data_IF_182310584343
#
_entry.id   IF_182310584343
#
_cell.length_a   1.000
_cell.length_b   1.000
_cell.length_c   1.000
_cell.angle_alpha   90.00
_cell.angle_beta   90.00
_cell.angle_gamma   90.00
#
_symmetry.space_group_name_H-M   'P 1'
#
loop_
_entity.id
_entity.type
_entity.pdbx_description
1 polymer ?
#
# COMPACT_ATOMS: atom_id res chain seq x y z
N UNK A 1 16.93 9.76 -14.98
CA UNK A 1 17.97 9.09 -15.25
C UNK A 1 16.45 7.53 -16.21
N UNK A 2 16.83 6.63 -17.10
CA UNK A 2 15.99 5.74 -17.50
C UNK A 2 16.26 4.70 -17.12
N UNK A 3 15.46 3.45 -16.44
CA UNK A 3 15.96 1.97 -16.87
C UNK A 3 15.01 1.50 -17.06
N UNK A 4 15.31 0.34 -18.02
CA UNK A 4 14.19 -0.40 -18.44
C UNK A 4 14.74 -2.18 -17.74
N UNK A 5 13.96 -2.50 -17.02
CA UNK A 5 13.91 -4.40 -16.26
C UNK A 5 13.15 -4.83 -16.95
N UNK A 6 13.63 -5.79 -17.80
CA UNK A 6 12.60 -6.88 -18.96
C UNK A 6 12.47 -7.66 -17.79
N UNK A 7 11.48 -8.70 -18.28
CA UNK A 7 10.43 -9.85 -17.58
C UNK A 7 9.99 -10.09 -16.47
N UNK A 8 9.78 -8.56 -15.96
CA UNK A 8 8.62 -8.21 -15.10
C UNK A 8 7.69 -7.76 -15.19
N UNK A 9 6.47 -8.19 -14.79
CA UNK A 9 5.16 -7.45 -14.91
C UNK A 9 4.50 -7.40 -13.55
N UNK A 10 3.60 -6.36 -13.64
CA UNK A 10 2.20 -5.94 -12.52
C UNK A 10 1.14 -6.96 -13.12
N UNK A 11 1.09 -8.26 -12.68
CA UNK A 11 -0.04 -9.74 -12.58
C UNK A 11 -1.44 -8.88 -12.10
N UNK A 12 -2.00 -8.21 -11.31
CA UNK A 12 -2.23 -7.73 -10.25
C UNK A 12 -2.55 -6.34 -9.21
N UNK A 13 -3.49 -5.54 -9.43
CA UNK A 13 -3.92 -4.63 -8.56
C UNK A 13 -5.01 -4.68 -7.43
N UNK A 14 -4.76 -4.48 -6.27
CA UNK A 14 -6.19 -4.38 -5.53
C UNK A 14 -6.16 -2.99 -4.47
N UNK A 15 -7.10 -2.57 -4.16
CA UNK A 15 -7.23 -1.33 -2.79
C UNK A 15 -8.60 -1.56 -2.02
N UNK A 16 -8.24 -1.26 -0.64
CA UNK A 16 -9.08 -1.25 0.50
C UNK A 16 -9.00 -0.03 1.42
N UNK A 17 -10.61 0.77 1.07
CA UNK A 17 -10.39 1.85 1.68
C UNK A 17 -11.45 2.11 3.38
N UNK A 18 -11.22 2.63 4.04
CA UNK A 18 -12.07 2.13 5.41
C UNK A 18 -13.05 2.91 4.73
N UNK A 19 -14.35 2.45 6.02
CA UNK A 19 -15.77 2.74 5.78
C UNK A 19 -16.01 3.99 5.99
N UNK A 20 -15.24 4.58 6.64
CA UNK A 20 -15.80 6.16 6.87
C UNK A 20 -15.10 7.57 6.01
N UNK A 21 -16.74 7.41 4.54
CA UNK A 21 -16.42 8.30 3.63
C UNK A 21 -16.76 9.58 4.31
N UNK A 22 -16.40 10.36 4.12
CA UNK A 22 -16.23 12.26 4.53
C UNK A 22 -15.98 12.94 3.23
N UNK A 23 -17.37 13.93 3.28
CA UNK A 23 -17.22 14.50 1.79
C UNK A 23 -16.32 15.94 2.50
N UNK A 24 -15.47 16.44 1.75
CA UNK A 24 -14.70 17.66 1.79
C UNK A 24 -15.38 19.20 1.97
N UNK A 25 -16.73 18.68 1.42
CA UNK A 25 -17.67 20.05 1.93
C UNK A 25 -17.66 19.94 3.43
N UNK A 26 -18.04 19.30 4.19
CA UNK A 26 -18.16 19.29 5.70
C UNK A 26 -16.84 19.90 6.30
N UNK A 27 -16.03 20.24 5.81
CA UNK A 27 -15.26 20.96 5.97
C UNK A 27 -14.77 22.52 6.44
N UNK A 28 -16.27 22.77 5.49
CA UNK A 28 -16.03 24.63 4.90
C UNK A 28 -16.42 25.31 6.50
N UNK A 29 -17.20 24.20 7.34
CA UNK A 29 -17.39 25.24 8.95
C UNK A 29 -16.30 25.57 9.01
N UNK A 30 -15.35 24.25 9.47
CA UNK A 30 -13.76 24.54 9.92
C UNK A 30 -12.93 25.44 9.36
N UNK A 31 -12.90 25.52 8.26
CA UNK A 31 -11.53 26.06 6.81
C UNK A 31 -12.00 27.15 5.97
N UNK A 32 -13.43 27.75 6.22
CA UNK A 32 -13.87 28.40 5.16
C UNK A 32 -14.49 27.71 3.51
N UNK A 33 -15.49 28.33 3.35
CA UNK A 33 -16.78 27.66 2.60
C UNK A 33 -15.78 28.04 0.83
N UNK A 34 -15.08 29.39 1.25
CA UNK A 34 -13.93 29.60 -0.01
C UNK A 34 -12.93 28.51 -0.47
N UNK A 35 -12.20 28.64 0.75
CA UNK A 35 -10.58 27.38 0.96
C UNK A 35 -10.97 26.45 0.51
N UNK A 36 -12.26 25.57 1.18
CA UNK A 36 -13.04 24.62 0.86
C UNK A 36 -13.11 23.95 -0.79
N UNK A 37 -13.64 25.16 -1.32
CA UNK A 37 -14.04 25.00 -3.06
C UNK A 37 -13.17 24.84 -3.66
N UNK A 38 -12.16 25.90 -3.40
CA UNK A 38 -10.87 26.22 -4.11
C UNK A 38 -10.17 24.79 -3.76
N UNK A 39 -9.75 24.09 -2.72
CA UNK A 39 -8.92 22.33 -2.50
C UNK A 39 -9.86 21.63 -3.49
N UNK A 40 -11.27 22.10 -3.56
CA UNK A 40 -11.98 20.77 -4.21
C UNK A 40 -11.34 20.82 -5.86
N UNK A 41 -11.74 22.03 -5.85
CA UNK A 41 -11.83 22.74 -7.46
C UNK A 41 -10.48 22.61 -8.45
N UNK A 42 -9.68 22.40 -7.07
CA UNK A 42 -8.04 22.28 -7.44
C UNK A 42 -6.98 20.51 -7.70
N UNK A 43 -7.89 20.25 -6.49
CA UNK A 43 -7.24 18.71 -6.44
C UNK A 43 -8.36 17.69 -7.57
N UNK A 44 -9.25 17.95 -7.37
CA UNK A 44 -10.40 17.10 -7.99
C UNK A 44 -11.20 16.31 -7.14
N UNK A 45 -10.65 16.16 -5.58
CA UNK A 45 -11.11 15.31 -4.43
C UNK A 45 -12.20 16.27 -4.06
N UNK A 46 -13.25 15.33 -4.09
CA UNK A 46 -14.90 15.53 -3.19
C UNK A 46 -15.09 14.46 -1.49
N UNK A 47 -14.14 13.85 -1.90
CA UNK A 47 -14.70 12.23 -0.92
C UNK A 47 -13.12 12.60 -0.09
N UNK A 48 -13.19 11.92 1.00
CA UNK A 48 -11.88 11.48 2.05
C UNK A 48 -12.63 10.29 1.91
N UNK A 49 -11.35 8.90 2.56
CA UNK A 49 -11.96 8.35 3.51
C UNK A 49 -10.61 8.19 5.10
N UNK A 50 -11.55 8.03 5.79
CA UNK A 50 -10.97 7.90 7.42
C UNK A 50 -11.43 6.36 7.82
N UNK A 51 -9.57 6.26 8.58
CA UNK A 51 -9.73 5.18 9.55
C UNK A 51 -10.56 5.51 11.00
N UNK A 52 -11.09 4.51 11.74
CA UNK A 52 -11.52 4.73 12.74
C UNK A 52 -10.30 4.59 13.37
N UNK A 53 -10.64 4.97 15.22
CA UNK A 53 -9.40 5.21 16.18
C UNK A 53 -8.90 4.04 16.21
N UNK A 54 -8.77 2.46 16.01
CA UNK A 54 -8.88 1.11 16.35
C UNK A 54 -8.18 1.08 14.68
N UNK A 55 -8.58 1.10 13.49
CA UNK A 55 -7.88 0.82 12.24
C UNK A 55 -6.38 1.52 12.04
N UNK A 56 -5.79 0.56 12.00
CA UNK A 56 -4.51 0.82 11.22
C UNK A 56 -3.89 0.65 10.01
N UNK A 57 -2.84 0.78 9.31
CA UNK A 57 -2.14 1.30 8.30
C UNK A 57 -2.04 -0.65 7.67
N UNK A 58 -1.48 -1.15 8.71
CA UNK A 58 -1.24 -2.41 8.51
C UNK A 58 -2.61 -3.29 8.34
N UNK A 59 -3.96 -2.73 8.73
CA UNK A 59 -4.79 -3.09 8.58
C UNK A 59 -5.79 -3.56 7.28
N UNK A 60 -5.60 -2.01 6.73
CA UNK A 60 -5.32 -1.91 5.37
C UNK A 60 -5.49 -2.38 4.21
N UNK A 61 -3.60 -2.42 4.42
CA UNK A 61 -2.57 -3.71 3.94
C UNK A 61 -2.92 -4.90 4.13
N UNK A 62 -3.09 -5.13 5.11
CA UNK A 62 -3.68 -6.71 4.98
C UNK A 62 -5.18 -7.12 4.44
N UNK A 63 -5.70 -5.93 4.28
CA UNK A 63 -7.06 -6.35 3.54
C UNK A 63 -7.45 -6.47 2.37
N UNK A 64 -6.54 -5.39 1.93
CA UNK A 64 -6.31 -5.37 -0.21
C UNK A 64 -5.27 -6.54 -0.33
N UNK A 65 -4.22 -6.84 0.38
CA UNK A 65 -3.77 -8.14 -0.03
C UNK A 65 -4.02 -9.59 0.39
N UNK A 66 -5.22 -9.65 1.41
CA UNK A 66 -6.35 -10.96 1.24
C UNK A 66 -7.18 -10.71 0.40
N UNK A 67 -7.97 -9.72 0.09
CA UNK A 67 -8.49 -9.42 -1.07
C UNK A 67 -8.08 -10.11 -2.37
N UNK A 68 -6.74 -9.50 -2.71
CA UNK A 68 -5.95 -9.60 -4.01
C UNK A 68 -5.48 -11.30 -4.03
N UNK A 69 -5.23 -11.73 -2.93
CA UNK A 69 -5.13 -13.00 -2.89
C UNK A 69 -5.62 -14.08 -3.11
N UNK A 70 -7.12 -13.67 -2.48
CA UNK A 70 -8.30 -14.98 -2.73
C UNK A 70 -8.92 -14.66 -4.11
N UNK A 71 -8.85 -13.29 -4.46
CA UNK A 71 -9.16 -12.98 -5.72
C UNK A 71 -8.65 -13.69 -7.23
N UNK A 72 -7.67 -13.81 -6.55
CA UNK A 72 -6.68 -13.89 -7.88
C UNK A 72 -6.24 -15.26 -7.79
N UNK A 73 -7.11 -16.16 -6.68
CA UNK A 73 -6.39 -17.90 -6.23
C UNK A 73 -4.82 -17.94 -6.37
N UNK A 74 -4.41 -16.56 -5.39
CA UNK A 74 -2.84 -16.71 -5.58
C UNK A 74 -2.20 -17.34 -4.54
N UNK A 75 -1.49 -18.50 -4.47
CA UNK A 75 -0.88 -19.71 -3.58
C UNK A 75 0.18 -18.64 -2.60
N UNK A 76 0.21 -18.49 -1.48
CA UNK A 76 0.98 -18.29 -0.46
C UNK A 76 2.28 -18.47 -0.56
N UNK A 77 2.53 -19.98 -0.62
CA UNK A 77 3.88 -20.71 -0.74
C UNK A 77 4.56 -20.13 -1.78
N UNK A 78 3.74 -19.21 -3.09
CA UNK A 78 4.80 -18.84 -4.28
C UNK A 78 4.93 -17.46 -3.89
N UNK A 79 4.48 -16.89 -3.32
CA UNK A 79 4.96 -15.20 -2.36
C UNK A 79 6.33 -15.39 -1.39
N UNK A 80 7.36 -14.67 -2.59
CA UNK A 80 8.63 -14.77 -2.17
C UNK A 80 8.97 -13.36 -1.37
N UNK A 81 8.62 -12.54 -1.57
CA UNK A 81 8.67 -10.68 -1.44
C UNK A 81 7.52 -10.03 -0.98
N UNK A 82 7.58 -9.25 0.05
CA UNK A 82 7.14 -8.21 0.55
C UNK A 82 7.54 -7.01 0.41
N UNK A 83 7.30 -6.29 -0.21
CA UNK A 83 7.82 -4.64 0.36
C UNK A 83 6.46 -3.68 0.72
N UNK A 84 6.53 -3.42 2.03
CA UNK A 84 5.38 -2.28 2.35
C UNK A 84 6.24 -0.88 2.36
N UNK A 85 5.40 -0.12 1.80
CA UNK A 85 5.39 1.25 1.78
C UNK A 85 4.78 2.37 2.35
N UNK A 86 5.12 2.75 3.46
CA UNK A 86 4.27 4.04 4.04
C UNK A 86 4.91 4.71 5.21
N UNK A 87 4.33 6.14 4.69
CA UNK A 87 4.94 6.91 6.08
C UNK A 87 4.14 7.11 7.28
N UNK A 88 3.27 6.44 7.59
CA UNK A 88 2.82 6.01 8.52
C UNK A 88 1.97 4.92 9.22
N UNK A 89 3.23 3.83 9.66
CA UNK A 89 3.52 2.76 9.83
C UNK A 89 3.19 2.32 11.13
N UNK A 90 2.83 1.38 11.93
CA UNK A 90 1.90 1.38 12.69
C UNK A 90 3.06 1.53 14.19
N UNK A 91 4.08 0.76 14.20
CA UNK A 91 5.24 0.46 14.76
C UNK A 91 6.46 0.76 14.32
N UNK A 92 7.71 0.93 15.31
CA UNK A 92 8.91 1.21 15.10
C UNK A 92 9.18 0.19 14.79
N UNK A 93 9.41 -0.99 15.40
CA UNK A 93 9.80 -2.20 15.54
C UNK A 93 8.56 -3.48 15.91
N UNK A 94 8.09 -4.64 15.64
CA UNK A 94 8.61 -5.07 14.16
C UNK A 94 8.19 -4.32 12.82
N UNK A 95 8.94 -4.68 12.10
CA UNK A 95 8.73 -4.03 11.15
C UNK A 95 7.22 -4.47 9.89
N UNK A 96 6.92 -3.37 9.48
CA UNK A 96 5.20 -3.90 8.95
C UNK A 96 5.34 -5.15 8.47
N UNK A 97 6.30 -4.89 7.53
CA UNK A 97 6.40 -6.09 6.13
C UNK A 97 6.62 -7.61 7.17
N UNK A 98 6.96 -7.80 8.19
CA UNK A 98 6.97 -8.58 8.93
C UNK A 98 6.01 -9.00 9.88
N UNK A 99 5.56 -7.92 10.48
CA UNK A 99 3.97 -8.47 10.82
C UNK A 99 3.50 -8.98 10.23
N UNK A 100 3.25 -8.24 8.88
CA UNK A 100 2.46 -8.60 7.72
C UNK A 100 2.27 -9.87 6.90
N UNK A 101 3.89 -10.39 6.68
CA UNK A 101 4.14 -12.04 6.54
C UNK A 101 3.37 -12.88 7.04
N UNK A 102 3.84 -12.80 8.82
CA UNK A 102 2.72 -13.47 9.91
C UNK A 102 1.46 -13.48 9.49
N UNK A 103 0.91 -12.36 9.39
CA UNK A 103 -0.64 -12.11 9.53
C UNK A 103 -1.40 -12.71 8.22
N UNK A 104 -0.30 -12.98 7.27
CA UNK A 104 -1.16 -13.35 5.89
C UNK A 104 -0.60 -14.62 5.40
N UNK A 105 0.16 -15.41 6.35
CA UNK A 105 0.56 -16.50 6.68
C UNK A 105 1.37 -17.10 5.24
N UNK A 106 2.28 -15.91 4.99
CA UNK A 106 3.28 -16.17 4.08
C UNK A 106 4.68 -16.93 4.44
N UNK A 107 5.64 -17.60 3.71
CA UNK A 107 6.65 -19.05 4.24
C UNK A 107 7.34 -17.53 5.05
N UNK A 108 8.00 -18.69 6.01
CA UNK A 108 9.35 -17.38 6.61
C UNK A 108 10.33 -16.88 5.94
N UNK A 109 10.89 -17.55 4.99
CA UNK A 109 11.67 -17.19 3.87
C UNK A 109 11.37 -16.42 2.99
N UNK A 110 10.17 -15.44 3.27
CA UNK A 110 10.03 -14.72 2.34
C UNK A 110 10.40 -12.97 2.90
N UNK A 111 11.15 -12.50 1.82
CA UNK A 111 12.07 -11.48 2.03
C UNK A 111 11.17 -10.64 2.25
N UNK A 112 11.32 -9.45 3.45
CA UNK A 112 10.28 -8.21 3.75
C UNK A 112 11.05 -7.24 4.33
N UNK A 113 10.61 -6.23 3.20
CA UNK A 113 11.06 -4.61 3.02
C UNK A 113 10.20 -3.75 3.74
N UNK A 114 10.37 -3.12 4.38
CA UNK A 114 9.65 -1.69 4.91
C UNK A 114 10.77 -0.46 4.10
N UNK A 115 9.35 0.14 3.45
CA UNK A 115 10.15 1.68 2.77
C UNK A 115 9.59 2.63 3.36
N UNK A 116 9.99 3.51 4.45
CA UNK A 116 9.11 4.73 5.04
C UNK A 116 9.57 5.86 4.09
N UNK A 117 8.64 6.23 2.77
CA UNK A 117 8.74 7.03 2.03
C UNK A 117 7.28 7.74 1.74
N UNK A 118 7.10 8.93 1.15
CA UNK A 118 6.31 9.46 0.81
C UNK A 118 5.88 9.20 -0.64
N UNK A 119 5.05 10.02 -1.59
CA UNK A 119 4.77 9.63 -2.66
C UNK A 119 5.08 8.86 -3.72
N UNK A 120 6.45 9.60 -4.01
CA UNK A 120 7.89 8.65 -4.96
C UNK A 120 7.70 7.28 -4.35
N UNK A 121 7.69 7.24 -3.41
CA UNK A 121 8.38 5.65 -2.19
C UNK A 121 7.06 4.43 -3.21
N UNK A 122 6.27 4.73 -4.22
CA UNK A 122 5.74 3.92 -4.64
C UNK A 122 6.34 3.29 -5.89
N UNK A 123 7.47 4.46 -6.82
CA UNK A 123 8.20 4.11 -7.76
C UNK A 123 9.46 3.47 -7.25
N UNK A 124 10.02 3.48 -6.12
CA UNK A 124 10.91 2.89 -5.48
C UNK A 124 10.43 1.43 -4.92
N UNK A 125 9.43 1.21 -4.46
CA UNK A 125 8.82 -0.09 -3.80
C UNK A 125 8.83 -0.70 -5.41
N UNK A 126 8.50 -0.36 -6.31
CA UNK A 126 7.92 -1.16 -7.66
C UNK A 126 9.58 -1.40 -8.84
N UNK A 127 10.42 -0.59 -8.27
CA UNK A 127 11.89 -0.53 -8.60
C UNK A 127 12.58 -1.94 -7.82
N UNK A 128 12.27 -1.76 -6.27
CA UNK A 128 12.82 -2.80 -5.36
C UNK A 128 12.31 -4.50 -5.97
N UNK A 129 10.84 -4.35 -5.82
CA UNK A 129 10.18 -5.62 -5.96
C UNK A 129 10.70 -5.84 -7.71
N UNK A 130 10.48 -5.36 -8.61
CA UNK A 130 11.32 -5.19 -9.61
C UNK A 130 13.11 -5.97 -10.12
N UNK A 131 13.53 -5.08 -9.37
CA UNK A 131 15.06 -6.01 -8.92
C UNK A 131 15.03 -7.28 -8.17
N UNK A 132 14.32 -7.53 -7.34
CA UNK A 132 14.20 -8.69 -6.78
C UNK A 132 14.38 -9.91 -7.65
N UNK A 133 12.90 -9.54 -8.88
CA UNK A 133 12.57 -10.16 -9.78
C UNK A 133 13.52 -10.60 -10.82
N UNK A 134 13.97 -9.63 -11.62
CA UNK A 134 15.36 -9.59 -12.63
C UNK A 134 16.35 -10.18 -12.21
N UNK A 135 16.66 -10.15 -10.07
CA UNK A 135 17.85 -10.93 -9.79
C UNK A 135 17.52 -12.55 -9.96
N UNK A 136 16.69 -12.79 -9.88
CA UNK A 136 16.41 -14.21 -9.31
C UNK A 136 16.44 -14.20 -7.68
N UNK A 137 16.23 -13.60 -6.85
CA UNK A 137 15.75 -13.45 -5.74
C UNK A 137 14.59 -13.88 -5.06
N UNK A 138 13.76 -13.47 -5.65
CA UNK A 138 12.44 -13.49 -6.20
C UNK A 138 11.12 -14.29 -6.72
N UNK A 139 10.62 -14.78 -7.13
CA UNK A 139 9.44 -14.87 -8.49
C UNK A 139 8.16 -14.25 -8.62
N UNK A 140 7.67 -13.83 -7.26
CA UNK A 140 7.30 -13.07 -6.88
C UNK A 140 6.56 -12.32 -5.84
N UNK A 141 6.50 -10.91 -5.53
CA UNK A 141 6.54 -9.80 -5.06
C UNK A 141 5.28 -8.69 -4.73
#
# INVERSE_FOLDING_TARGET
>A
MKTIIPDVSIRSIASWLPSNKISLSSFAEQYGEKETRDVIRTTGVEWVYRTDANQKSSDLCFNAAEYLISKDNIDRESIDGLVVLTVTRDWALPDTSVYLQHKLGLKNETVCLDINYGCTGYIYGLMQAAMWIHSGLCQNV
#
